data_IF_182505799549
#
_entry.id   IF_182505799549
#
_cell.length_a   1.000
_cell.length_b   1.000
_cell.length_c   1.000
_cell.angle_alpha   90.00
_cell.angle_beta   90.00
_cell.angle_gamma   90.00
#
_symmetry.space_group_name_H-M   'P 1'
#
loop_
_entity.id
_entity.type
_entity.pdbx_description
1 polymer ?
#
# COMPACT_ATOMS: atom_id res chain seq x y z
N UNK A 1 25.08 12.96 19.20
CA UNK A 1 24.91 11.67 19.38
C UNK A 1 25.91 10.97 18.35
N UNK A 2 27.17 10.06 18.73
CA UNK A 2 28.22 9.37 18.11
C UNK A 2 28.15 8.00 17.83
N UNK A 3 28.63 7.31 16.38
CA UNK A 3 28.48 6.21 16.21
C UNK A 3 29.68 5.88 15.55
N UNK A 4 30.15 4.87 15.57
CA UNK A 4 31.30 4.23 15.31
C UNK A 4 31.12 4.14 13.55
N UNK A 5 32.48 4.02 12.60
CA UNK A 5 32.31 3.98 11.06
C UNK A 5 33.16 2.83 11.12
N UNK A 6 33.17 2.17 10.68
CA UNK A 6 33.60 0.81 10.04
C UNK A 6 33.87 0.53 8.41
N UNK A 7 35.57 0.33 8.60
CA UNK A 7 36.09 0.05 7.06
C UNK A 7 35.29 -0.59 6.27
N UNK A 8 35.77 -1.41 4.80
CA UNK A 8 35.35 -2.54 4.41
C UNK A 8 36.29 -3.65 4.53
N UNK A 9 37.03 -3.83 5.72
CA UNK A 9 37.78 -5.08 6.09
C UNK A 9 36.71 -5.28 7.47
N UNK A 10 36.32 -4.41 7.98
CA UNK A 10 35.46 -4.72 9.27
C UNK A 10 36.22 -3.83 10.27
N UNK A 11 37.28 -2.90 10.58
CA UNK A 11 37.88 -2.81 11.10
C UNK A 11 37.53 -1.32 11.35
N UNK A 12 37.53 -0.30 12.50
CA UNK A 12 37.31 0.91 12.99
C UNK A 12 37.64 1.90 12.49
N UNK A 13 37.17 2.72 11.95
CA UNK A 13 37.79 3.48 11.07
C UNK A 13 37.44 5.27 11.51
N UNK A 14 36.55 5.30 12.83
CA UNK A 14 36.29 6.73 13.83
C UNK A 14 35.24 6.44 13.88
N UNK A 15 34.80 8.29 13.79
CA UNK A 15 33.52 7.98 15.03
C UNK A 15 32.72 9.12 13.60
N UNK A 16 31.76 9.44 13.94
CA UNK A 16 30.84 10.30 13.11
C UNK A 16 29.95 10.79 14.27
N UNK A 17 29.67 12.17 14.02
CA UNK A 17 28.72 13.31 14.66
C UNK A 17 27.34 12.83 14.04
N UNK A 18 26.46 12.40 14.63
CA UNK A 18 24.94 12.44 14.24
C UNK A 18 23.96 13.33 14.17
N UNK A 19 23.24 13.85 13.85
CA UNK A 19 21.91 14.64 13.96
C UNK A 19 21.08 14.07 14.78
N UNK A 20 20.82 14.11 15.96
CA UNK A 20 19.51 14.43 17.18
C UNK A 20 18.89 14.58 16.69
N UNK A 21 18.24 15.30 15.35
CA UNK A 21 16.84 15.62 14.98
C UNK A 21 16.20 14.11 14.23
N UNK A 22 16.90 13.45 13.75
CA UNK A 22 16.84 12.40 12.87
C UNK A 22 17.02 10.80 13.35
N UNK A 23 18.20 10.87 14.56
CA UNK A 23 18.88 9.72 15.53
C UNK A 23 18.13 9.33 16.93
N UNK A 24 17.85 10.78 17.13
CA UNK A 24 16.78 11.03 18.96
C UNK A 24 15.63 10.93 19.04
N UNK A 25 14.66 10.65 17.49
CA UNK A 25 13.47 11.07 17.46
C UNK A 25 12.58 10.19 18.63
N UNK A 26 11.48 10.45 18.85
CA UNK A 26 10.84 9.67 19.69
C UNK A 26 10.24 8.65 18.58
N UNK A 27 9.77 6.82 19.22
CA UNK A 27 9.62 6.21 17.94
C UNK A 27 7.82 6.51 18.47
N UNK A 28 7.24 6.11 17.33
CA UNK A 28 6.00 6.89 16.59
C UNK A 28 5.28 5.32 15.94
N UNK A 29 4.84 4.18 16.34
CA UNK A 29 4.49 3.58 15.94
C UNK A 29 3.49 3.21 15.05
N UNK A 30 2.14 4.31 15.39
CA UNK A 30 0.85 4.46 14.34
C UNK A 30 1.30 5.55 13.41
N UNK A 31 1.99 6.27 13.65
CA UNK A 31 2.68 7.23 12.66
C UNK A 31 3.13 6.46 10.93
N UNK A 32 4.08 5.60 11.64
CA UNK A 32 4.78 4.48 10.46
C UNK A 32 3.99 4.00 10.48
N UNK A 33 3.11 2.97 10.93
CA UNK A 33 2.44 2.27 10.42
C UNK A 33 1.34 2.84 9.27
N UNK A 34 0.75 4.00 9.55
CA UNK A 34 -0.50 5.03 8.73
C UNK A 34 0.53 5.40 7.21
N UNK A 35 1.65 5.40 7.47
CA UNK A 35 2.80 5.86 6.27
C UNK A 35 3.21 4.55 5.61
N UNK A 36 3.03 3.60 5.99
CA UNK A 36 3.37 2.22 5.51
C UNK A 36 2.35 2.00 4.74
N UNK A 37 1.05 1.65 5.31
CA UNK A 37 -0.03 1.84 4.77
C UNK A 37 -0.34 2.48 3.62
N UNK A 38 0.08 3.83 3.65
CA UNK A 38 -0.52 4.37 2.57
C UNK A 38 0.83 4.23 1.19
N UNK A 39 1.89 3.90 1.65
CA UNK A 39 2.94 3.97 0.61
C UNK A 39 2.27 2.07 -0.13
N UNK A 40 1.65 1.00 0.93
CA UNK A 40 1.15 0.02 0.31
C UNK A 40 -0.13 0.27 -0.68
N UNK A 41 -0.35 1.19 -0.16
CA UNK A 41 -2.32 1.48 -1.05
C UNK A 41 -1.57 1.97 -2.30
N UNK A 42 -0.11 3.40 -2.33
CA UNK A 42 -0.21 3.85 -3.22
C UNK A 42 0.74 2.75 -4.48
N UNK A 43 1.29 1.68 -4.08
CA UNK A 43 1.34 0.50 -5.11
C UNK A 43 0.78 -0.15 -5.66
N UNK A 44 -0.41 -0.36 -5.43
CA UNK A 44 -1.41 -1.33 -5.68
C UNK A 44 -1.57 -0.61 -7.36
N UNK A 45 -1.96 -1.76 -7.95
CA UNK A 45 -1.70 -1.46 -9.68
C UNK A 45 -3.16 -1.23 -9.87
N UNK A 46 -4.32 -1.65 -9.10
CA UNK A 46 -5.47 -1.52 -9.09
C UNK A 46 -6.12 -2.13 -10.60
N UNK A 47 -5.64 -3.62 -10.83
CA UNK A 47 -6.04 -3.96 -12.35
C UNK A 47 -7.15 -5.07 -12.04
N UNK A 48 -7.52 -5.29 -11.32
CA UNK A 48 -8.84 -6.12 -10.43
C UNK A 48 -10.57 -5.45 -11.34
N UNK A 49 -11.13 -5.95 -11.95
CA UNK A 49 -12.13 -5.65 -12.44
C UNK A 49 -13.48 -6.41 -12.29
N UNK A 50 -14.43 -6.15 -12.64
CA UNK A 50 -16.01 -7.07 -12.73
C UNK A 50 -16.97 -6.49 -13.62
N UNK A 51 -17.83 -7.31 -14.24
CA UNK A 51 -18.81 -6.71 -14.70
C UNK A 51 -19.81 -6.61 -13.76
N UNK A 52 -20.34 -5.40 -14.16
CA UNK A 52 -21.53 -5.01 -13.27
C UNK A 52 -22.57 -5.47 -14.29
N UNK A 53 -24.06 -5.47 -14.00
CA UNK A 53 -25.51 -5.91 -14.06
C UNK A 53 -25.44 -4.86 -15.80
N UNK A 54 -24.93 -4.04 -16.29
CA UNK A 54 -25.21 -3.45 -17.10
C UNK A 54 -24.22 -3.71 -18.26
N UNK A 55 -22.93 -4.56 -17.97
CA UNK A 55 -21.68 -4.80 -19.03
C UNK A 55 -22.25 -6.26 -18.80
N UNK A 56 -22.87 -7.14 -18.47
CA UNK A 56 -22.71 -8.76 -18.64
C UNK A 56 -23.98 -8.69 -19.99
N UNK A 57 -23.25 -9.55 -21.11
CA UNK A 57 -24.27 -9.90 -22.11
C UNK A 57 -25.54 -10.52 -21.89
N UNK A 58 -26.28 -9.88 -22.64
CA UNK A 58 -27.96 -10.31 -22.36
C UNK A 58 -29.07 -9.45 -21.68
N UNK A 59 -29.95 -10.40 -21.32
CA UNK A 59 -31.02 -9.85 -20.31
C UNK A 59 -31.59 -8.68 -20.82
N UNK A 60 -31.69 -8.14 -22.17
CA UNK A 60 -32.53 -7.04 -22.74
C UNK A 60 -34.15 -7.59 -22.63
N UNK A 61 -34.73 -8.80 -22.60
CA UNK A 61 -35.84 -9.35 -22.96
C UNK A 61 -36.22 -9.58 -21.08
N UNK A 62 -37.23 -8.95 -20.92
CA UNK A 62 -37.93 -9.80 -19.32
C UNK A 62 -38.09 -10.78 -19.20
N UNK A 63 -37.72 -11.84 -18.20
CA UNK A 63 -37.91 -13.30 -18.21
C UNK A 63 -39.33 -13.55 -18.30
N UNK A 64 -39.98 -13.21 -17.53
CA UNK A 64 -41.87 -13.29 -17.71
C UNK A 64 -42.60 -11.98 -17.44
N UNK A 65 -43.49 -11.90 -17.53
CA UNK A 65 -45.31 -11.13 -17.25
C UNK A 65 -44.96 -10.47 -15.69
N UNK A 66 -45.09 -9.22 -15.63
CA UNK A 66 -45.08 -8.72 -14.36
C UNK A 66 -45.72 -9.22 -13.12
N UNK A 67 -47.18 -10.01 -13.63
CA UNK A 67 -48.27 -10.73 -12.97
C UNK A 67 -48.57 -11.58 -13.36
N UNK A 68 -49.71 -12.81 -12.67
CA UNK A 68 -50.10 -13.86 -13.26
C UNK A 68 -49.10 -15.30 -13.56
N UNK A 69 -47.76 -15.47 -12.90
CA UNK A 69 -47.17 -16.28 -13.53
C UNK A 69 -46.99 -16.73 -12.26
N UNK A 70 -47.27 -16.51 -10.63
CA UNK A 70 -47.28 -17.09 -9.15
C UNK A 70 -45.62 -17.10 -8.71
N UNK A 71 -44.66 -16.41 -9.86
CA UNK A 71 -43.35 -16.42 -9.60
C UNK A 71 -42.98 -14.93 -8.75
N UNK A 72 -41.56 -14.82 -8.27
CA UNK A 72 -41.11 -13.30 -8.03
C UNK A 72 -41.04 -12.83 -9.26
N UNK A 73 -41.23 -11.24 -9.13
CA UNK A 73 -40.84 -10.48 -10.13
C UNK A 73 -39.52 -9.86 -10.01
N UNK A 74 -39.15 -10.57 -11.79
CA UNK A 74 -37.89 -9.82 -12.41
C UNK A 74 -37.51 -8.93 -13.63
N UNK A 75 -36.72 -7.94 -13.71
CA UNK A 75 -37.05 -7.10 -14.70
C UNK A 75 -35.57 -7.52 -16.22
N UNK A 76 -34.77 -8.28 -15.40
CA UNK A 76 -33.99 -9.02 -16.05
C UNK A 76 -33.04 -10.14 -15.40
N UNK A 77 -32.87 -11.13 -16.12
CA UNK A 77 -31.47 -12.09 -15.89
C UNK A 77 -30.35 -11.91 -15.27
N UNK A 78 -29.81 -10.94 -16.09
CA UNK A 78 -28.62 -9.84 -15.89
C UNK A 78 -28.55 -9.65 -14.30
N UNK A 79 -29.51 -9.87 -13.26
CA UNK A 79 -29.56 -8.69 -12.16
C UNK A 79 -28.33 -10.15 -10.99
N UNK A 80 -27.54 -9.76 -10.00
CA UNK A 80 -27.24 -10.00 -9.19
C UNK A 80 -27.41 -11.33 -8.81
N UNK A 81 -28.80 -11.65 -8.40
CA UNK A 81 -29.60 -12.69 -7.68
C UNK A 81 -29.15 -13.64 -8.88
N UNK A 82 -29.35 -13.83 -10.52
CA UNK A 82 -29.19 -14.95 -10.89
C UNK A 82 -27.67 -15.06 -11.49
N UNK A 83 -28.00 -16.85 -11.61
CA UNK A 83 -26.40 -17.03 -11.69
C UNK A 83 -25.72 -16.53 -13.06
N UNK A 84 -24.65 -16.43 -13.45
CA UNK A 84 -24.20 -15.41 -14.94
C UNK A 84 -24.34 -13.95 -14.77
N UNK A 85 -25.31 -13.05 -13.48
CA UNK A 85 -25.42 -11.89 -14.20
C UNK A 85 -24.76 -11.31 -13.23
N UNK A 86 -24.89 -9.90 -13.44
CA UNK A 86 -22.95 -8.54 -13.31
C UNK A 86 -23.09 -8.89 -11.54
N UNK A 87 -22.14 -8.80 -11.21
CA UNK A 87 -21.36 -8.60 -10.11
C UNK A 87 -21.79 -7.15 -8.97
N UNK A 88 -22.34 -7.28 -8.06
CA UNK A 88 -23.12 -5.59 -7.00
C UNK A 88 -21.22 -6.06 -6.23
N UNK A 89 -21.17 -4.61 -5.98
CA UNK A 89 -19.68 -3.88 -5.14
C UNK A 89 -18.44 -5.15 -5.07
N UNK A 90 -18.52 -5.61 -6.50
CA UNK A 90 -17.11 -6.07 -7.04
C UNK A 90 -15.88 -4.62 -6.74
N UNK A 91 -14.28 -5.60 -7.32
CA UNK A 91 -13.69 -4.70 -7.33
C UNK A 91 -13.91 -3.66 -9.01
N UNK A 92 -13.09 -2.65 -9.05
CA UNK A 92 -13.42 -2.05 -10.26
C UNK A 92 -11.95 -1.62 -10.61
N UNK A 93 -11.67 -1.28 -11.79
CA UNK A 93 -10.26 -0.75 -12.34
C UNK A 93 -10.37 0.41 -12.05
N UNK A 94 -11.28 0.64 -12.10
CA UNK A 94 -11.72 2.68 -12.17
C UNK A 94 -11.01 3.34 -10.92
N UNK A 95 -11.06 2.35 -9.56
CA UNK A 95 -10.83 2.90 -8.01
C UNK A 95 -9.36 3.04 -7.98
N UNK A 96 -9.29 4.34 -7.77
CA UNK A 96 -8.82 4.97 -7.22
C UNK A 96 -8.17 4.48 -5.48
N UNK A 97 -6.85 3.83 -5.50
CA UNK A 97 -6.36 3.51 -4.17
C UNK A 97 -5.59 4.54 -3.96
N UNK A 98 -4.75 5.64 -4.60
CA UNK A 98 -3.97 6.49 -4.18
C UNK A 98 -4.29 7.31 -2.91
N UNK A 99 -3.37 7.18 -1.84
CA UNK A 99 -3.48 8.41 -0.65
C UNK A 99 -2.53 8.88 -0.76
N UNK A 100 -2.74 10.69 -0.18
CA UNK A 100 -1.86 11.67 0.18
C UNK A 100 -1.43 11.18 1.67
N UNK A 101 0.11 11.28 1.20
CA UNK A 101 0.73 11.08 2.57
C UNK A 101 1.69 12.41 2.49
N UNK A 102 1.72 13.43 3.78
CA UNK A 102 2.24 14.82 3.51
C UNK A 102 3.79 14.58 3.75
N UNK A 103 4.41 15.10 3.27
CA UNK A 103 6.09 15.45 3.52
C UNK A 103 6.44 15.26 4.71
N UNK A 104 6.30 15.86 5.50
CA UNK A 104 6.15 16.56 6.94
C UNK A 104 6.31 14.84 7.93
N UNK A 105 4.76 14.15 7.76
CA UNK A 105 4.62 12.84 7.90
C UNK A 105 5.28 12.01 7.62
N UNK A 106 5.66 11.85 6.24
CA UNK A 106 6.72 10.72 5.71
C UNK A 106 8.16 11.19 6.49
N UNK A 107 8.59 12.25 6.39
CA UNK A 107 9.65 12.44 7.76
C UNK A 107 9.95 12.30 8.49
N UNK A 108 9.07 12.49 9.32
CA UNK A 108 8.88 11.56 10.98
C UNK A 108 8.59 10.60 10.88
N UNK A 109 8.17 9.52 10.04
CA UNK A 109 7.85 8.44 10.22
C UNK A 109 9.40 7.18 9.48
N UNK A 110 10.39 8.27 9.01
CA UNK A 110 11.61 7.84 8.26
C UNK A 110 12.41 8.17 9.64
N UNK A 111 12.47 9.15 10.46
CA UNK A 111 13.19 9.65 11.54
C UNK A 111 12.68 8.70 12.71
N UNK A 112 11.38 8.45 13.02
CA UNK A 112 11.16 7.63 13.94
C UNK A 112 11.55 6.24 13.97
N UNK A 113 12.18 5.69 12.51
CA UNK A 113 12.51 4.50 12.40
C UNK A 113 13.83 4.14 12.53
N UNK A 114 14.81 5.48 11.79
CA UNK A 114 16.09 5.38 12.02
C UNK A 114 16.47 5.41 13.47
N UNK A 115 15.91 6.39 14.42
CA UNK A 115 16.29 6.38 15.54
C UNK A 115 15.85 5.16 16.51
N UNK A 116 14.83 4.50 15.88
CA UNK A 116 14.33 3.24 16.38
C UNK A 116 16.07 1.96 16.21
N UNK A 117 16.15 2.00 14.92
CA UNK A 117 16.95 0.65 14.57
C UNK A 117 18.43 1.39 15.33
N UNK A 118 18.63 2.74 15.29
CA UNK A 118 20.14 3.43 15.72
C UNK A 118 19.95 2.68 17.60
N UNK A 119 19.08 2.45 18.17
CA UNK A 119 18.92 2.00 19.57
C UNK A 119 19.03 0.62 19.52
N UNK A 120 18.68 0.21 18.72
CA UNK A 120 18.51 -1.79 18.67
C UNK A 120 19.47 -1.86 18.05
N UNK A 121 20.42 -0.93 17.26
CA UNK A 121 22.03 -1.82 16.62
C UNK A 121 21.87 -2.55 15.36
N UNK A 122 20.76 -2.00 14.70
CA UNK A 122 20.72 -2.64 13.52
C UNK A 122 21.20 -1.38 12.38
N UNK A 123 21.84 0.00 12.57
CA UNK A 123 22.75 0.30 11.43
C UNK A 123 23.98 0.28 11.76
N UNK A 124 24.73 0.10 10.55
CA UNK A 124 26.50 -0.02 10.73
C UNK A 124 26.65 1.39 10.09
N UNK A 125 27.83 2.39 10.10
CA UNK A 125 28.16 2.96 9.42
C UNK A 125 29.22 2.98 8.76
N UNK A 126 29.56 2.92 6.98
CA UNK A 126 30.86 2.43 6.46
C UNK A 126 31.38 3.38 5.99
N UNK A 127 32.94 3.63 6.13
CA UNK A 127 33.26 5.07 5.64
C UNK A 127 33.30 5.47 3.77
N UNK A 128 33.66 4.36 3.21
CA UNK A 128 33.16 3.65 1.54
C UNK A 128 32.27 2.20 1.62
N UNK A 129 31.28 2.94 0.03
CA UNK A 129 30.68 1.91 -0.20
C UNK A 129 31.56 1.39 -1.24
N UNK A 130 30.93 0.09 -1.32
CA UNK A 130 31.41 -0.87 -2.60
C UNK A 130 30.47 -0.14 -3.80
N UNK A 131 31.38 0.78 -5.02
CA UNK A 131 30.22 1.27 -5.92
C UNK A 131 30.27 -0.54 -6.89
N UNK A 132 28.95 -1.00 -7.01
CA UNK A 132 28.99 -2.57 -7.64
C UNK A 132 28.98 -1.72 -8.85
N UNK A 133 29.40 -1.74 -9.70
CA UNK A 133 29.91 -1.36 -11.09
C UNK A 133 28.87 -2.27 -11.48
N UNK A 134 27.51 -2.29 -12.19
CA UNK A 134 26.53 -2.99 -12.64
C UNK A 134 26.79 -3.85 -13.83
N UNK A 135 27.14 -5.15 -14.13
CA UNK A 135 27.18 -6.17 -15.36
C UNK A 135 25.77 -5.31 -16.08
#
# INVERSE_FOLDING_TARGET
MQANIYNQKGKDAGSIALPERVFAAKWRADLVHQVVEGMRSNKRAGTADTKGRGEVRGGGRKPWKQKGTGRARHGSSRSPIWVGGGVTHGPLAEKNYKRKISKKMRAQALFSVLSKKMKDGEIIFVDSGYHIIGI
#
